data_IF_262620774133
#
_entry.id   IF_262620774133
#
_cell.length_a   1.000
_cell.length_b   1.000
_cell.length_c   1.000
_cell.angle_alpha   90.00
_cell.angle_beta   90.00
_cell.angle_gamma   90.00
#
_symmetry.space_group_name_H-M   'P 1'
#
loop_
_entity.id
_entity.type
_entity.pdbx_description
1 polymer ?
#
# COMPACT_ATOMS: atom_id res chain seq x y z
N UNK A 1 25.85 34.09 -28.28
CA UNK A 1 26.16 33.18 -27.42
C UNK A 1 25.94 32.00 -27.83
N UNK A 2 27.15 31.12 -27.67
CA UNK A 2 26.95 29.87 -27.84
C UNK A 2 27.94 29.47 -27.09
N UNK A 3 28.04 28.57 -26.08
CA UNK A 3 28.57 27.21 -25.55
C UNK A 3 28.66 26.21 -25.66
N UNK A 4 29.91 25.70 -25.93
CA UNK A 4 29.96 24.33 -26.46
C UNK A 4 31.22 23.68 -25.30
N UNK A 5 31.01 22.44 -25.49
CA UNK A 5 32.34 21.49 -24.72
C UNK A 5 32.47 21.25 -23.40
N UNK A 6 33.12 20.26 -22.62
CA UNK A 6 33.50 19.61 -23.64
C UNK A 6 33.28 18.04 -22.31
N UNK A 7 33.27 16.91 -22.72
CA UNK A 7 33.68 15.31 -22.25
C UNK A 7 34.77 15.35 -21.74
N UNK A 8 35.53 14.50 -20.66
CA UNK A 8 37.19 14.25 -20.76
C UNK A 8 36.63 12.68 -21.16
N UNK A 9 37.91 12.26 -21.60
CA UNK A 9 38.21 10.80 -22.03
C UNK A 9 39.55 10.53 -20.62
N UNK A 10 39.27 9.69 -20.44
CA UNK A 10 39.91 8.37 -19.59
C UNK A 10 41.15 8.05 -20.47
N UNK A 11 42.05 8.33 -20.92
CA UNK A 11 43.26 7.06 -21.21
C UNK A 11 43.56 6.21 -20.76
N UNK A 12 44.11 4.83 -21.09
CA UNK A 12 44.43 4.17 -20.93
C UNK A 12 46.17 3.74 -20.89
N UNK A 13 47.06 3.32 -20.39
CA UNK A 13 48.38 2.90 -20.44
C UNK A 13 48.49 1.36 -21.64
N UNK A 14 49.91 2.02 -22.25
CA UNK A 14 50.05 0.87 -22.98
C UNK A 14 50.33 -0.67 -22.54
N UNK A 15 50.43 -1.66 -23.65
CA UNK A 15 50.99 -3.24 -23.52
C UNK A 15 52.04 -2.67 -24.22
N UNK A 16 52.87 -3.76 -22.89
CA UNK A 16 54.31 -4.16 -23.23
C UNK A 16 54.68 -6.05 -22.88
N UNK A 17 54.87 -6.83 -23.73
CA UNK A 17 54.43 -7.81 -23.63
C UNK A 17 56.11 -8.47 -23.16
N UNK A 18 56.07 -9.59 -22.44
CA UNK A 18 56.98 -11.21 -23.03
C UNK A 18 57.25 -12.01 -21.73
N UNK A 19 56.59 -13.14 -21.99
CA UNK A 19 57.47 -14.47 -21.32
C UNK A 19 56.08 -15.43 -20.63
N UNK A 20 55.54 -16.49 -21.56
CA UNK A 20 55.74 -17.76 -21.25
C UNK A 20 55.98 -17.97 -20.04
N UNK A 21 55.03 -19.13 -19.82
CA UNK A 21 54.95 -20.34 -19.07
C UNK A 21 55.75 -20.09 -17.43
N UNK A 22 54.80 -20.96 -16.66
CA UNK A 22 54.90 -21.95 -15.79
C UNK A 22 53.91 -21.91 -14.40
N UNK A 23 53.07 -22.30 -13.87
CA UNK A 23 52.80 -23.15 -12.71
C UNK A 23 51.54 -24.01 -13.02
N UNK A 24 51.60 -25.21 -14.00
CA UNK A 24 50.83 -26.14 -12.99
C UNK A 24 51.44 -26.79 -11.89
N UNK A 25 50.53 -26.16 -10.51
CA UNK A 25 50.53 -27.66 -9.56
C UNK A 25 49.98 -26.50 -8.30
N UNK A 26 48.81 -27.37 -7.89
CA UNK A 26 48.51 -27.88 -6.76
C UNK A 26 47.74 -26.28 -6.02
N UNK A 27 46.45 -26.95 -5.71
CA UNK A 27 46.00 -26.60 -4.14
C UNK A 27 44.36 -27.24 -4.41
N UNK A 28 44.66 -28.65 -4.38
CA UNK A 28 43.40 -29.19 -4.07
C UNK A 28 42.94 -29.24 -2.22
N UNK A 29 41.92 -28.61 -1.52
CA UNK A 29 40.76 -28.20 -0.76
C UNK A 29 39.92 -28.57 -0.69
N UNK A 30 39.24 -30.19 -0.69
CA UNK A 30 37.92 -30.33 -0.20
C UNK A 30 37.21 -29.44 0.50
N UNK A 31 36.71 -28.60 0.43
CA UNK A 31 36.08 -27.76 1.62
C UNK A 31 34.36 -28.15 1.27
N UNK A 32 33.62 -28.38 1.87
CA UNK A 32 32.26 -29.07 2.13
C UNK A 32 31.71 -28.41 1.92
N UNK A 33 30.58 -28.58 0.69
CA UNK A 33 29.60 -27.99 0.42
C UNK A 33 28.14 -28.23 1.78
N UNK A 34 28.23 -26.72 2.47
CA UNK A 34 27.27 -26.49 3.21
C UNK A 34 25.84 -26.55 2.21
N UNK A 35 25.18 -26.94 2.89
CA UNK A 35 23.63 -26.96 1.73
C UNK A 35 22.68 -26.03 2.51
N UNK A 36 22.30 -25.25 1.76
CA UNK A 36 21.13 -24.37 2.13
C UNK A 36 20.36 -24.99 2.70
N UNK A 37 19.44 -24.85 3.65
CA UNK A 37 17.88 -25.79 3.61
C UNK A 37 17.18 -25.51 3.12
N UNK A 38 16.37 -26.68 2.39
CA UNK A 38 15.44 -25.84 1.14
C UNK A 38 14.12 -25.49 1.96
N UNK A 39 13.87 -24.96 0.89
CA UNK A 39 12.37 -23.85 1.35
C UNK A 39 11.44 -24.63 1.26
N UNK A 40 10.70 -25.31 2.23
CA UNK A 40 9.56 -26.30 2.19
C UNK A 40 8.40 -24.98 1.55
N UNK A 41 8.13 -25.49 0.53
CA UNK A 41 6.76 -24.95 -0.60
C UNK A 41 5.84 -25.13 0.33
N UNK A 42 4.92 -24.62 1.32
CA UNK A 42 3.57 -24.10 1.54
C UNK A 42 2.59 -24.66 0.54
N UNK A 43 2.33 -25.09 -0.65
CA UNK A 43 1.44 -25.57 -1.25
C UNK A 43 0.39 -25.38 -0.92
N UNK A 44 -0.45 -24.30 -1.35
CA UNK A 44 -1.87 -23.93 -1.01
C UNK A 44 -2.74 -25.44 -2.25
N UNK A 45 -3.79 -25.63 -1.38
CA UNK A 45 -4.26 -26.25 -2.78
C UNK A 45 -5.37 -25.35 -3.14
N UNK A 46 -5.33 -25.70 -4.73
CA UNK A 46 -5.97 -25.31 -5.52
C UNK A 46 -7.58 -25.73 -5.02
N UNK A 47 -8.09 -24.41 -4.76
CA UNK A 47 -9.75 -24.97 -4.57
C UNK A 47 -10.45 -25.05 -5.38
N UNK A 48 -11.03 -26.48 -5.98
CA UNK A 48 -11.45 -26.41 -7.59
C UNK A 48 -12.30 -26.08 -7.65
N UNK A 49 -12.55 -25.52 -9.00
CA UNK A 49 -13.62 -24.58 -9.77
C UNK A 49 -14.42 -25.92 -10.29
N UNK A 50 -15.66 -25.57 -9.23
CA UNK A 50 -16.99 -26.24 -10.15
C UNK A 50 -17.96 -25.15 -9.76
N UNK A 51 -18.73 -24.82 -11.21
CA UNK A 51 -19.92 -23.92 -11.16
C UNK A 51 -20.76 -25.10 -10.48
N UNK A 52 -21.63 -23.86 -10.16
CA UNK A 52 -23.22 -24.09 -10.18
C UNK A 52 -24.15 -23.03 -9.81
N UNK A 53 -24.40 -22.41 -11.02
CA UNK A 53 -25.11 -20.86 -11.20
C UNK A 53 -26.42 -21.77 -10.87
N UNK A 54 -27.28 -21.41 -9.69
CA UNK A 54 -28.88 -21.35 -9.44
C UNK A 54 -29.47 -20.17 -8.56
N UNK A 55 -29.70 -19.45 -9.24
CA UNK A 55 -30.73 -18.50 -8.76
C UNK A 55 -31.98 -18.81 -8.26
N UNK A 56 -32.59 -18.60 -7.10
CA UNK A 56 -33.98 -18.83 -6.94
C UNK A 56 -35.07 -17.36 -6.67
N UNK A 57 -35.38 -17.03 -7.52
CA UNK A 57 -37.08 -16.59 -8.00
C UNK A 57 -37.97 -16.86 -6.65
N UNK A 58 -37.98 -16.25 -5.78
CA UNK A 58 -38.88 -16.28 -4.76
C UNK A 58 -40.26 -15.34 -4.52
N UNK A 59 -41.87 -15.26 -4.54
CA UNK A 59 -42.07 -13.71 -3.90
C UNK A 59 -42.59 -13.46 -3.11
N UNK A 60 -42.85 -12.00 -2.66
CA UNK A 60 -43.60 -12.20 -0.97
C UNK A 60 -43.38 -10.32 -0.80
N UNK A 61 -44.63 -9.73 -0.99
CA UNK A 61 -44.65 -8.19 -0.32
C UNK A 61 -44.67 -8.55 0.85
N UNK A 62 -43.82 -7.50 1.47
CA UNK A 62 -44.30 -6.83 3.22
C UNK A 62 -44.24 -5.44 2.90
N UNK A 63 -45.54 -5.22 4.02
CA UNK A 63 -45.80 -3.89 4.31
C UNK A 63 -44.85 -2.40 4.89
N UNK A 64 -45.39 -1.59 4.19
CA UNK A 64 -45.02 -0.49 4.56
C UNK A 64 -45.69 -0.34 6.23
N UNK A 65 -44.53 -0.41 7.28
CA UNK A 65 -45.30 0.24 8.84
C UNK A 65 -44.31 1.81 8.99
N UNK A 66 -45.31 2.96 9.20
CA UNK A 66 -44.83 4.14 9.29
C UNK A 66 -44.69 4.15 10.87
N UNK A 67 -43.34 4.25 10.76
CA UNK A 67 -42.33 4.45 12.67
C UNK A 67 -41.87 6.23 12.43
N UNK A 68 -43.19 6.69 13.57
CA UNK A 68 -42.76 8.30 14.49
C UNK A 68 -41.56 8.49 14.62
N UNK A 69 -40.70 9.53 14.34
CA UNK A 69 -39.61 10.36 14.58
C UNK A 69 -39.87 11.05 15.22
N UNK A 70 -39.57 10.68 16.90
CA UNK A 70 -39.74 11.03 17.98
C UNK A 70 -38.17 12.24 17.97
N UNK A 71 -38.35 13.34 17.78
CA UNK A 71 -36.70 14.41 18.01
C UNK A 71 -36.57 14.46 19.48
N UNK A 72 -35.54 14.15 19.61
CA UNK A 72 -35.06 15.31 21.16
C UNK A 72 -33.21 15.61 20.71
N UNK A 73 -33.71 16.57 20.64
CA UNK A 73 -32.10 17.55 20.46
C UNK A 73 -31.55 17.45 21.33
N UNK A 74 -30.17 17.40 21.30
CA UNK A 74 -29.25 17.38 22.73
C UNK A 74 -28.16 19.05 22.12
N UNK A 75 -28.45 19.87 22.90
CA UNK A 75 -27.52 21.45 22.80
C UNK A 75 -26.46 21.13 23.04
N UNK A 76 -25.43 20.48 22.13
CA UNK A 76 -24.06 20.92 22.41
C UNK A 76 -22.61 20.45 21.53
N UNK A 77 -23.04 20.77 20.43
CA UNK A 77 -21.81 20.86 19.31
C UNK A 77 -21.97 21.92 18.37
N UNK A 78 -21.00 22.87 18.76
CA UNK A 78 -20.60 23.61 18.48
C UNK A 78 -19.56 23.40 17.13
N UNK A 79 -19.59 22.80 15.85
CA UNK A 79 -18.66 22.25 15.03
C UNK A 79 -18.87 23.84 14.01
N UNK A 80 -17.40 24.30 14.39
CA UNK A 80 -16.76 25.47 13.65
C UNK A 80 -17.06 25.49 12.57
N UNK A 81 -17.94 25.95 11.93
CA UNK A 81 -17.81 25.73 10.19
C UNK A 81 -16.86 25.98 9.47
N UNK A 82 -15.90 25.13 8.90
CA UNK A 82 -15.10 25.94 7.83
C UNK A 82 -16.00 26.52 6.70
N UNK A 83 -16.42 27.50 7.25
CA UNK A 83 -16.67 27.88 6.05
C UNK A 83 -16.24 29.08 5.07
N UNK A 84 -16.05 28.90 3.94
CA UNK A 84 -15.04 29.60 2.80
C UNK A 84 -13.78 29.60 2.63
N UNK A 85 -13.68 28.34 1.68
CA UNK A 85 -12.56 29.49 0.12
C UNK A 85 -12.06 27.83 -0.57
N UNK A 86 -12.98 27.56 -1.48
CA UNK A 86 -12.16 26.68 -2.61
C UNK A 86 -13.02 25.52 -2.16
N UNK A 87 -13.80 24.35 -3.46
CA UNK A 87 -13.93 22.96 -2.93
C UNK A 87 -12.37 22.23 -3.01
N UNK A 88 -12.11 22.33 -1.61
CA UNK A 88 -10.74 21.69 -1.44
C UNK A 88 -10.65 19.81 -1.69
N UNK A 89 -10.66 19.65 -2.86
CA UNK A 89 -11.55 17.83 -3.40
C UNK A 89 -10.04 16.97 -2.91
N UNK A 90 -8.59 17.69 -2.83
CA UNK A 90 -7.77 16.95 -2.31
C UNK A 90 -6.72 17.92 -1.30
N UNK A 91 -6.54 16.92 -0.01
CA UNK A 91 -5.39 17.97 0.90
C UNK A 91 -4.02 18.04 0.16
N UNK A 92 -3.39 19.16 0.73
CA UNK A 92 -2.16 19.37 0.49
C UNK A 92 -1.52 19.26 1.47
N UNK A 93 0.06 18.68 1.34
CA UNK A 93 1.35 18.39 2.11
C UNK A 93 1.26 19.10 3.57
N UNK A 94 1.12 19.85 3.77
CA UNK A 94 0.51 20.96 4.65
C UNK A 94 -0.94 20.88 6.04
N UNK A 95 -1.68 20.79 5.16
CA UNK A 95 -2.77 20.05 6.10
C UNK A 95 -2.60 18.82 6.06
N UNK A 96 -2.14 17.91 5.49
CA UNK A 96 -1.85 16.13 5.22
C UNK A 96 -0.84 16.62 6.96
N UNK A 97 -0.25 17.37 6.41
CA UNK A 97 1.43 17.26 7.88
C UNK A 97 0.06 17.86 9.40
N UNK A 98 -0.30 18.55 9.15
CA UNK A 98 -1.17 19.19 10.27
C UNK A 98 -1.84 18.34 10.95
N UNK A 99 -2.84 17.13 9.99
CA UNK A 99 -3.91 16.07 10.24
C UNK A 99 -3.15 15.07 10.82
N UNK A 100 -2.48 14.72 10.65
CA UNK A 100 -1.28 13.44 10.81
C UNK A 100 -0.35 13.72 12.43
N UNK A 101 -0.10 14.78 12.61
CA UNK A 101 0.89 15.17 13.48
C UNK A 101 -0.28 15.06 14.71
N UNK A 102 -2.32 15.44 14.44
CA UNK A 102 -2.86 15.22 15.10
C UNK A 102 -3.82 13.85 15.15
N UNK A 103 -2.76 12.73 15.12
CA UNK A 103 -3.59 11.18 14.89
C UNK A 103 -4.03 10.60 13.95
N UNK A 104 -4.38 11.38 12.62
CA UNK A 104 -5.05 10.68 11.45
C UNK A 104 -3.90 9.69 10.97
N UNK A 105 -2.79 9.71 11.49
CA UNK A 105 -2.04 8.97 10.92
C UNK A 105 -1.10 8.33 11.76
N UNK A 106 -0.28 7.11 12.14
CA UNK A 106 -0.01 6.66 13.34
C UNK A 106 1.09 5.14 12.86
N UNK A 107 2.31 5.05 13.34
CA UNK A 107 3.30 6.31 13.62
C UNK A 107 3.20 7.33 12.47
N UNK A 108 2.95 9.04 12.65
CA UNK A 108 3.39 9.62 11.68
C UNK A 108 5.12 10.42 11.14
N UNK A 109 5.60 9.84 10.51
CA UNK A 109 6.70 10.26 9.82
C UNK A 109 6.96 11.83 8.87
N UNK A 110 7.19 12.79 9.51
CA UNK A 110 7.76 13.85 8.78
C UNK A 110 7.91 13.89 7.04
N UNK A 111 9.09 12.62 6.99
CA UNK A 111 9.80 12.69 5.81
C UNK A 111 8.87 12.02 4.73
N UNK A 112 8.02 11.10 4.86
CA UNK A 112 7.42 10.56 3.88
C UNK A 112 5.97 11.63 3.69
N UNK A 113 6.11 12.67 4.01
CA UNK A 113 5.17 13.91 3.26
C UNK A 113 5.11 14.07 1.84
N UNK A 114 4.49 13.94 0.46
CA UNK A 114 4.30 14.32 -0.56
C UNK A 114 3.56 15.62 -1.00
N UNK A 115 3.42 16.09 -1.78
CA UNK A 115 3.05 17.14 -2.49
C UNK A 115 1.03 17.26 -2.04
N UNK A 116 0.45 15.84 -2.14
CA UNK A 116 -0.98 15.95 -1.82
C UNK A 116 -0.70 14.40 -1.83
N UNK A 117 -0.13 13.53 -0.81
CA UNK A 117 -0.34 12.21 -0.52
C UNK A 117 0.43 11.86 0.73
N UNK A 118 0.63 11.08 1.41
CA UNK A 118 1.79 10.54 2.08
C UNK A 118 2.47 8.79 1.93
N UNK A 119 3.26 8.64 1.94
CA UNK A 119 3.97 7.27 1.73
C UNK A 119 3.52 6.59 2.96
N UNK A 120 3.41 5.45 2.26
CA UNK A 120 2.80 4.32 4.13
C UNK A 120 3.80 3.04 4.03
N UNK A 121 4.26 2.57 4.69
CA UNK A 121 5.09 0.93 4.43
C UNK A 121 4.61 0.08 4.98
N UNK A 122 5.57 -1.11 4.40
CA UNK A 122 4.74 -2.56 4.33
C UNK A 122 5.12 -3.07 5.96
N UNK A 123 4.05 -3.57 6.56
CA UNK A 123 4.41 -3.98 7.35
C UNK A 123 4.47 -5.52 7.52
N UNK A 124 6.00 -5.99 7.86
CA UNK A 124 6.09 -7.78 7.73
C UNK A 124 7.55 -7.84 8.82
N UNK A 125 7.59 -8.55 8.77
CA UNK A 125 8.74 -9.03 9.90
C UNK A 125 10.15 -9.62 9.61
N UNK A 126 9.91 -10.01 8.17
CA UNK A 126 11.04 -10.33 7.08
C UNK A 126 11.03 -10.11 5.99
N UNK A 127 12.48 -10.14 5.05
CA UNK A 127 11.98 -9.80 3.20
C UNK A 127 11.18 -11.12 2.90
N UNK A 128 10.63 -11.30 2.00
CA UNK A 128 10.33 -11.97 1.01
C UNK A 128 10.03 -11.68 -0.55
N UNK A 129 9.80 -12.49 -1.23
CA UNK A 129 10.01 -12.32 -2.70
C UNK A 129 8.50 -12.31 -3.01
N UNK A 130 7.92 -11.53 -3.78
CA UNK A 130 6.45 -11.74 -4.74
C UNK A 130 7.11 -12.11 -6.27
N UNK A 131 6.86 -13.16 -6.70
CA UNK A 131 6.98 -13.46 -7.86
C UNK A 131 6.28 -13.69 -9.07
N UNK A 132 6.87 -13.50 -10.48
CA UNK A 132 5.82 -13.02 -11.24
C UNK A 132 4.36 -13.97 -11.41
N UNK A 133 3.66 -13.29 -11.37
CA UNK A 133 1.97 -13.87 -11.36
C UNK A 133 1.51 -14.05 -9.83
N UNK A 134 2.24 -14.26 -9.02
CA UNK A 134 2.28 -14.25 -7.63
C UNK A 134 1.19 -13.41 -7.24
N UNK A 135 0.11 -13.13 -6.13
CA UNK A 135 -0.32 -12.54 -5.60
C UNK A 135 -0.20 -12.89 -3.89
N UNK A 136 -0.70 -11.90 -2.88
CA UNK A 136 -0.28 -11.92 -1.48
C UNK A 136 -1.05 -10.38 -0.83
N UNK A 137 -1.41 -10.72 0.54
CA UNK A 137 -2.30 -10.09 1.43
C UNK A 137 -1.14 -9.61 2.03
N UNK A 138 -0.84 -8.08 2.42
CA UNK A 138 -0.48 -7.32 3.27
C UNK A 138 -0.82 -6.00 4.28
N UNK A 139 -0.35 -5.50 5.09
CA UNK A 139 -0.67 -4.32 5.54
C UNK A 139 0.24 -2.74 5.66
N UNK A 140 -0.38 -1.55 6.03
CA UNK A 140 0.64 -0.60 6.23
C UNK A 140 0.91 -1.07 7.55
N UNK A 141 2.46 -0.09 7.89
CA UNK A 141 2.75 -0.17 9.18
C UNK A 141 1.84 0.95 10.10
N UNK A 142 1.52 1.97 9.15
CA UNK A 142 0.46 3.08 9.44
C UNK A 142 -0.65 2.47 10.17
N UNK A 143 -1.26 2.76 10.98
CA UNK A 143 -2.98 2.74 11.41
C UNK A 143 -3.32 4.12 10.72
N UNK A 144 -4.54 4.56 10.07
CA UNK A 144 -4.96 5.12 9.58
C UNK A 144 -6.77 5.73 10.20
N UNK A 145 -7.15 6.66 10.84
CA UNK A 145 -7.97 7.55 11.81
C UNK A 145 -8.60 8.21 10.73
N UNK A 146 -9.67 8.11 10.14
CA UNK A 146 -10.25 9.20 9.05
C UNK A 146 -11.77 9.75 10.19
N UNK A 147 -11.92 10.95 10.34
CA UNK A 147 -12.57 11.88 10.52
C UNK A 147 -13.98 11.38 9.49
N UNK A 148 -15.06 12.11 10.06
CA UNK A 148 -16.36 11.36 9.35
C UNK A 148 -16.93 12.36 7.95
N UNK A 149 -15.74 13.65 8.16
CA UNK A 149 -15.80 14.35 6.93
C UNK A 149 -14.74 14.47 5.46
N UNK A 150 -13.81 13.65 5.89
CA UNK A 150 -12.71 12.73 5.28
C UNK A 150 -12.67 11.60 4.96
N UNK A 151 -12.60 10.97 3.74
CA UNK A 151 -12.16 10.09 2.97
C UNK A 151 -10.91 10.36 2.33
N UNK A 152 -10.36 9.04 1.76
CA UNK A 152 -9.25 8.44 1.69
C UNK A 152 -8.80 7.79 0.22
N UNK A 153 -8.01 7.91 -0.56
CA UNK A 153 -7.77 6.83 -1.58
C UNK A 153 -5.83 6.38 -1.40
N UNK A 154 -5.79 5.07 -0.77
CA UNK A 154 -4.60 4.06 -0.77
C UNK A 154 -4.07 4.20 -2.57
N UNK A 155 -2.99 4.54 -2.58
CA UNK A 155 -2.71 4.41 -4.53
C UNK A 155 -1.10 3.46 -4.59
N UNK A 156 -0.86 2.85 -5.66
CA UNK A 156 0.93 3.05 -6.38
C UNK A 156 1.60 3.72 -5.90
N UNK A 157 2.89 3.55 -6.18
CA UNK A 157 3.77 4.73 -6.13
C UNK A 157 4.31 4.20 -7.30
N UNK A 158 4.44 5.26 -8.34
CA UNK A 158 5.19 5.41 -9.79
C UNK A 158 6.15 4.09 -9.82
N UNK A 159 6.84 3.85 -8.81
CA UNK A 159 8.32 3.00 -9.14
C UNK A 159 8.11 1.73 -8.92
N UNK A 160 6.81 1.64 -8.31
CA UNK A 160 6.07 0.01 -8.47
C UNK A 160 4.78 -0.27 -9.03
N UNK A 161 4.19 0.55 -9.83
CA UNK A 161 3.57 0.54 -10.87
C UNK A 161 4.80 0.70 -12.30
N UNK A 162 5.49 0.96 -12.53
CA UNK A 162 6.85 0.46 -13.50
C UNK A 162 7.09 -0.61 -13.25
N UNK A 163 7.11 -1.65 -12.46
CA UNK A 163 7.59 -2.48 -12.05
C UNK A 163 6.13 -3.91 -12.48
N UNK A 164 5.08 -3.57 -12.86
CA UNK A 164 4.02 -4.21 -12.83
C UNK A 164 3.05 -4.35 -11.64
N UNK A 165 3.59 -3.79 -10.35
CA UNK A 165 2.87 -3.98 -9.15
C UNK A 165 1.72 -3.29 -8.83
N UNK A 166 0.72 -3.89 -8.32
CA UNK A 166 -0.57 -3.50 -8.19
C UNK A 166 -0.74 -3.84 -5.95
N UNK A 167 -1.06 -2.89 -6.00
CA UNK A 167 -0.88 -2.61 -4.18
C UNK A 167 -2.50 -2.65 -4.05
N UNK A 168 -3.69 -2.90 -4.25
CA UNK A 168 -4.94 -2.90 -4.35
C UNK A 168 -5.59 -3.80 -5.46
N UNK A 169 -6.61 -4.53 -5.03
CA UNK A 169 -7.54 -5.06 -6.26
C UNK A 169 -8.85 -4.71 -6.45
N UNK A 170 -8.79 -3.62 -6.86
CA UNK A 170 -10.44 -2.55 -6.86
C UNK A 170 -10.57 -1.98 -5.98
N UNK A 171 -9.98 -2.16 -4.36
CA UNK A 171 -10.59 -1.35 -3.03
C UNK A 171 -9.77 -0.08 -2.99
N UNK A 172 -9.48 0.31 -3.40
CA UNK A 172 -8.43 1.76 -3.35
C UNK A 172 -9.28 2.58 -2.43
N UNK A 173 -10.66 2.90 -2.02
CA UNK A 173 -11.01 4.07 -1.02
C UNK A 173 -11.32 3.50 0.38
N UNK A 174 -10.71 4.64 1.25
CA UNK A 174 -10.95 4.56 2.69
C UNK A 174 -11.93 5.15 2.95
N UNK A 175 -12.86 4.58 3.91
CA UNK A 175 -14.46 5.55 4.13
C UNK A 175 -13.91 6.64 5.04
N UNK A 176 -14.71 7.77 5.05
CA UNK A 176 -14.58 8.63 6.41
C UNK A 176 -15.20 7.74 7.78
N UNK A 177 -14.53 8.06 8.72
CA UNK A 177 -14.62 6.73 10.08
C UNK A 177 -14.14 5.87 10.14
N UNK A 178 -12.98 5.42 8.81
CA UNK A 178 -12.27 4.35 9.27
C UNK A 178 -10.83 4.66 10.48
N UNK A 179 -10.74 3.57 10.91
CA UNK A 179 -9.91 3.32 11.82
C UNK A 179 -9.17 1.93 11.87
N UNK A 180 -8.01 1.60 11.94
CA UNK A 180 -6.99 1.00 11.23
C UNK A 180 -5.61 0.99 10.55
N UNK A 181 -5.18 -0.70 10.48
CA UNK A 181 -3.98 -0.57 9.68
C UNK A 181 -5.16 -0.90 7.92
N UNK A 182 -4.23 -0.39 6.95
CA UNK A 182 -5.07 -0.56 5.66
C UNK A 182 -4.43 -1.74 5.13
N UNK A 183 -4.99 -2.76 4.64
CA UNK A 183 -4.72 -3.70 4.13
C UNK A 183 -4.21 -3.65 2.73
N UNK A 184 -3.15 -4.46 2.02
CA UNK A 184 -3.03 -4.46 0.99
C UNK A 184 -2.93 -5.22 0.42
N UNK A 185 -3.25 -5.45 -1.63
CA UNK A 185 -3.77 -6.44 -2.16
C UNK A 185 -2.48 -6.68 -3.40
N UNK A 186 -0.91 -7.34 -2.92
CA UNK A 186 0.00 -7.24 -3.93
C UNK A 186 -0.34 -8.52 -4.93
N UNK A 187 -0.53 -7.76 -6.16
CA UNK A 187 -0.52 -8.73 -7.67
C UNK A 187 0.78 -8.29 -8.05
N UNK A 188 1.96 -9.28 -8.50
CA UNK A 188 2.79 -9.02 -9.87
C UNK A 188 2.66 -9.20 -10.91
N UNK A 189 2.25 -8.13 -11.72
CA UNK A 189 2.04 -8.55 -13.09
C UNK A 189 3.27 -8.45 -13.91
N UNK A 190 4.75 -8.41 -13.84
CA UNK A 190 5.56 -8.21 -13.91
C UNK A 190 6.46 -9.85 -14.71
N UNK A 191 7.61 -9.50 -14.72
CA UNK A 191 8.77 -10.47 -15.13
C UNK A 191 9.48 -10.92 -14.52
N UNK A 192 9.75 -10.37 -13.75
CA UNK A 192 10.77 -10.35 -12.28
C UNK A 192 10.13 -10.27 -11.10
N UNK A 193 11.19 -11.22 -10.48
CA UNK A 193 10.85 -10.95 -8.50
C UNK A 193 11.03 -9.79 -8.02
N UNK A 194 10.11 -9.28 -7.20
CA UNK A 194 10.45 -8.07 -6.23
C UNK A 194 10.45 -8.43 -5.04
N UNK A 195 11.28 -7.99 -4.57
CA UNK A 195 11.86 -8.60 -2.88
C UNK A 195 11.31 -7.36 -2.11
N UNK A 196 10.36 -7.68 -1.41
CA UNK A 196 9.81 -6.94 -0.34
C UNK A 196 10.45 -6.85 1.12
N UNK A 197 10.74 -5.82 1.31
CA UNK A 197 11.45 -5.47 2.36
C UNK A 197 10.39 -5.17 3.41
N UNK A 198 11.12 -5.36 5.30
CA UNK A 198 10.03 -4.86 6.24
C UNK A 198 10.50 -3.11 5.93
N UNK A 199 9.14 -2.43 6.10
CA UNK A 199 9.05 -1.10 6.18
C UNK A 199 9.73 -0.11 4.81
N UNK A 200 9.73 -0.56 4.07
CA UNK A 200 9.56 -0.07 2.50
C UNK A 200 8.50 0.47 2.48
N UNK A 201 8.61 2.11 1.65
CA UNK A 201 7.22 2.57 1.50
C UNK A 201 6.61 2.26 0.06
N UNK A 202 5.65 1.32 0.58
CA UNK A 202 5.12 0.56 -0.64
C UNK A 202 3.59 0.91 -0.93
N UNK A 203 3.17 2.10 -0.81
CA UNK A 203 1.86 2.78 -1.28
C UNK A 203 2.14 3.60 -0.63
N UNK A 204 0.99 4.90 -1.37
CA UNK A 204 0.57 6.27 -0.83
C UNK A 204 -0.84 6.39 -0.59
N UNK A 205 -0.94 7.38 0.30
CA UNK A 205 -2.29 7.78 0.54
C UNK A 205 -2.82 9.47 0.27
N UNK A 206 -4.02 9.83 -0.13
CA UNK A 206 -4.25 10.99 -1.17
C UNK A 206 -5.99 10.98 -0.13
N UNK A 207 -5.88 12.29 0.51
CA UNK A 207 -7.09 12.50 1.53
C UNK A 207 -8.33 13.34 0.41
N UNK A 208 -9.62 13.18 0.87
CA UNK A 208 -10.40 13.96 0.11
C UNK A 208 -11.20 14.52 1.03
N UNK A 209 -11.20 15.81 1.26
CA UNK A 209 -12.51 16.97 2.02
C UNK A 209 -13.68 16.58 1.31
N UNK A 210 -14.50 16.29 2.19
CA UNK A 210 -16.10 15.81 1.83
C UNK A 210 -16.96 17.32 2.20
N UNK A 211 -17.70 17.09 1.10
CA UNK A 211 -18.81 18.12 1.14
C UNK A 211 -19.68 19.12 2.16
N UNK A 212 -19.82 17.38 3.35
CA UNK A 212 -20.50 17.85 4.50
C UNK A 212 -19.69 16.21 5.14
N UNK A 213 -20.27 16.29 6.63
CA UNK A 213 -19.50 15.07 7.12
C UNK A 213 -20.59 13.56 6.77
N UNK A 214 -20.17 12.83 6.63
CA UNK A 214 -21.14 11.67 6.45
C UNK A 214 -21.91 11.02 7.75
N UNK A 215 -23.49 11.21 7.12
CA UNK A 215 -24.52 11.43 8.06
C UNK A 215 -24.28 9.54 8.77
N UNK A 216 -23.62 8.38 8.22
CA UNK A 216 -23.54 6.90 8.70
C UNK A 216 -21.91 7.15 8.10
N UNK A 217 -20.75 7.50 9.29
CA UNK A 217 -19.60 6.88 9.37
C UNK A 217 -19.32 5.49 9.42
N UNK A 218 -18.13 5.28 8.94
CA UNK A 218 -17.28 3.77 9.04
C UNK A 218 -17.51 2.41 10.00
N UNK A 219 -18.50 2.06 9.94
CA UNK A 219 -18.26 0.79 11.37
C UNK A 219 -19.14 -0.40 10.48
N UNK A 220 -17.78 -0.60 9.72
CA UNK A 220 -17.73 -2.08 8.82
C UNK A 220 -17.03 -3.10 9.67
N UNK A 221 -16.97 -4.42 8.33
CA UNK A 221 -16.10 -5.37 8.99
C UNK A 221 -14.71 -5.74 9.26
N UNK A 222 -14.33 -4.48 8.74
CA UNK A 222 -12.90 -3.94 9.29
C UNK A 222 -12.10 -3.08 9.80
N UNK A 223 -13.45 -2.36 10.50
CA UNK A 223 -12.88 -1.21 12.07
C UNK A 223 -12.55 -1.83 12.76
N UNK A 224 -10.99 -1.06 13.04
CA UNK A 224 -9.93 -1.69 13.85
C UNK A 224 -9.18 -2.63 13.73
N UNK A 225 -8.76 -2.84 12.15
CA UNK A 225 -8.26 -3.82 11.45
C UNK A 225 -6.13 -3.71 12.42
N UNK A 226 -6.27 -4.67 12.62
CA UNK A 226 -4.58 -4.66 12.68
C UNK A 226 -3.80 -5.80 12.75
N UNK A 227 -3.01 -5.42 11.25
CA UNK A 227 -2.40 -6.00 10.43
C UNK A 227 -2.71 -6.61 9.35
N UNK A 228 -2.47 -7.82 9.10
CA UNK A 228 -2.81 -8.24 7.57
C UNK A 228 -4.65 -9.19 7.94
N UNK A 229 -5.70 -8.96 7.26
CA UNK A 229 -7.13 -8.83 7.63
C UNK A 229 -7.11 -10.08 6.49
N UNK A 230 -7.52 -10.84 6.60
CA UNK A 230 -8.36 -11.87 4.80
C UNK A 230 -9.85 -11.87 5.27
N UNK A 231 -10.15 -11.22 4.07
CA UNK A 231 -11.27 -11.10 3.64
C UNK A 231 -12.57 -11.88 4.78
N UNK A 232 -14.09 -11.15 5.55
CA UNK A 232 -14.58 -11.49 6.30
C UNK A 232 -16.24 -11.69 5.64
#
# INVERSE_FOLDING_TARGET
MRYGTRCNDISLPPRTGTGLESCRRGLHHRGRGVRAPAHRKVQLRAVDRREDASIPQGPGRFALGTARRQRSGNPGARARALGGRGERMILPDHAISRLARAGMIEPFEPSLVQPASIDVRLANEAPWILGPGDTALGSTIEKVRLPADICARVEGKSSWGRKYLLIHCTAGFIDPGFEGNVTLEFVNLGRQDIVMMPGMPIAQICFMQMTSAAATPYEGKYQHSVGTVAAR
#
